data_IF_205732249469
#
_entry.id   IF_205732249469
#
_cell.length_a   1.000
_cell.length_b   1.000
_cell.length_c   1.000
_cell.angle_alpha   90.00
_cell.angle_beta   90.00
_cell.angle_gamma   90.00
#
_symmetry.space_group_name_H-M   'P 1'
#
loop_
_entity.id
_entity.type
_entity.pdbx_description
1 polymer ?
#
# COMPACT_ATOMS: atom_id res chain seq x y z
N UNK A 1 -8.37 16.59 24.52
CA UNK A 1 -9.08 16.56 23.27
C UNK A 1 -9.04 15.02 22.67
N UNK A 2 -8.55 14.13 23.67
CA UNK A 2 -7.78 13.44 23.81
C UNK A 2 -8.12 11.78 23.35
N UNK A 3 -8.63 10.90 23.66
CA UNK A 3 -8.84 9.72 23.25
C UNK A 3 -10.20 9.36 22.61
N UNK A 4 -11.60 9.80 22.54
CA UNK A 4 -12.51 9.13 22.06
C UNK A 4 -12.48 10.13 20.92
N UNK A 5 -12.11 10.99 19.79
CA UNK A 5 -11.99 11.49 18.84
C UNK A 5 -10.84 10.34 18.31
N UNK A 6 -9.72 10.01 18.77
CA UNK A 6 -8.65 9.23 18.09
C UNK A 6 -9.22 7.68 18.14
N UNK A 7 -9.92 6.97 18.82
CA UNK A 7 -10.72 6.12 19.09
C UNK A 7 -11.90 6.51 17.91
N UNK A 8 -12.77 7.40 18.07
CA UNK A 8 -13.46 7.38 16.51
C UNK A 8 -12.95 6.91 15.50
N UNK A 9 -11.90 7.41 15.29
CA UNK A 9 -11.06 8.14 13.84
C UNK A 9 -10.17 6.45 13.59
N UNK A 10 -9.93 6.07 14.85
CA UNK A 10 -9.17 4.38 14.45
C UNK A 10 -10.49 3.57 14.01
N UNK A 11 -11.60 3.54 14.50
CA UNK A 11 -12.60 3.14 13.98
C UNK A 11 -13.01 2.92 12.28
N UNK A 12 -13.19 4.35 12.13
CA UNK A 12 -13.43 4.88 10.82
C UNK A 12 -12.04 4.51 9.77
N UNK A 13 -11.16 4.20 9.99
CA UNK A 13 -9.88 3.69 9.43
C UNK A 13 -10.02 2.29 9.57
N UNK A 14 -10.18 1.88 10.32
CA UNK A 14 -10.27 0.10 10.36
C UNK A 14 -11.51 -0.21 9.61
N UNK A 15 -13.06 -0.14 9.62
CA UNK A 15 -13.80 -0.05 8.48
C UNK A 15 -13.36 0.70 6.85
N UNK A 16 -13.22 1.56 7.06
CA UNK A 16 -12.05 1.79 5.26
C UNK A 16 -11.58 1.00 5.20
N UNK A 17 -10.04 0.35 5.59
CA UNK A 17 -9.35 -0.43 5.51
C UNK A 17 -10.14 -1.85 4.55
N UNK A 18 -10.85 -2.49 5.63
CA UNK A 18 -11.46 -3.71 5.53
C UNK A 18 -12.52 -3.49 3.91
N UNK A 19 -12.80 -2.63 3.52
CA UNK A 19 -13.71 -2.26 2.41
C UNK A 19 -12.39 -1.62 0.97
N UNK A 20 -11.09 -1.84 1.30
CA UNK A 20 -10.67 -1.21 0.18
C UNK A 20 -9.55 -2.49 -0.53
N UNK A 21 -9.84 -2.29 -1.70
CA UNK A 21 -9.44 -3.53 -2.41
C UNK A 21 -7.52 -4.00 -2.37
N UNK A 22 -7.20 -3.12 -2.29
CA UNK A 22 -5.51 -3.28 -2.03
C UNK A 22 -5.26 -4.16 -0.96
N UNK A 23 -6.11 -3.97 -0.05
CA UNK A 23 -5.87 -4.94 1.39
C UNK A 23 -5.82 -6.31 1.26
N UNK A 24 -6.81 -6.73 -0.42
CA UNK A 24 -7.15 -8.10 -0.13
C UNK A 24 -6.46 -8.29 -1.52
N UNK A 25 -5.54 -7.51 -2.37
CA UNK A 25 -4.98 -7.79 -3.33
C UNK A 25 -3.37 -8.72 -3.32
N UNK A 26 -3.19 -9.70 -3.55
CA UNK A 26 -2.26 -10.54 -3.57
C UNK A 26 -0.70 -9.88 -3.74
N UNK A 27 -1.17 -9.65 -4.77
CA UNK A 27 0.09 -8.42 -5.66
C UNK A 27 0.85 -7.90 -5.25
N UNK A 28 0.17 -6.78 -3.73
CA UNK A 28 0.84 -5.92 -3.12
C UNK A 28 0.94 -6.49 -1.82
N UNK A 29 2.71 -6.83 -2.02
CA UNK A 29 3.05 -7.74 -0.69
C UNK A 29 3.75 -5.96 0.34
N UNK A 30 3.84 -6.10 1.58
CA UNK A 30 3.66 -5.12 2.79
C UNK A 30 3.12 -3.79 2.75
N UNK A 31 1.87 -3.90 2.35
CA UNK A 31 1.05 -3.07 2.18
C UNK A 31 0.87 -2.11 3.47
N UNK A 32 0.82 -2.89 5.20
CA UNK A 32 1.18 -1.93 6.25
C UNK A 32 2.50 -1.12 6.06
N UNK A 33 3.68 -1.55 5.50
CA UNK A 33 4.16 -0.35 5.21
C UNK A 33 4.48 0.85 5.01
N UNK A 34 3.22 1.28 4.27
CA UNK A 34 3.07 2.14 3.56
C UNK A 34 1.37 2.84 4.07
N UNK A 35 0.52 1.44 4.27
CA UNK A 35 -0.79 2.12 4.46
C UNK A 35 -1.43 1.52 6.03
N UNK A 36 -2.21 2.22 6.26
CA UNK A 36 -2.72 2.22 7.86
C UNK A 36 -2.52 0.54 8.06
N UNK A 37 -2.57 -0.07 8.98
CA UNK A 37 -2.36 -1.29 9.86
C UNK A 37 -3.58 -1.24 11.17
N UNK A 38 -4.57 -1.86 10.52
CA UNK A 38 -5.34 -2.30 11.50
C UNK A 38 -5.54 -2.57 12.81
N UNK A 39 -4.11 -3.74 13.01
CA UNK A 39 -3.67 -4.11 13.77
C UNK A 39 -3.33 -3.42 14.96
N UNK A 40 -2.68 -2.59 14.51
CA UNK A 40 -1.58 -1.56 15.59
C UNK A 40 -2.76 -0.24 15.97
N UNK A 41 -3.26 -0.23 17.08
CA UNK A 41 -4.19 0.73 18.01
C UNK A 41 -2.97 2.51 17.91
N UNK A 42 -3.19 2.67 16.95
CA UNK A 42 -2.72 4.31 17.11
C UNK A 42 -3.36 4.94 15.70
N UNK A 43 -2.87 6.39 16.13
CA UNK A 43 -3.48 6.97 14.71
C UNK A 43 -3.04 8.60 15.35
N UNK A 44 -2.46 9.19 14.17
CA UNK A 44 -2.05 8.77 12.56
C UNK A 44 -1.01 7.52 12.86
N UNK A 45 -0.64 6.68 12.06
CA UNK A 45 0.55 5.97 12.01
C UNK A 45 1.40 6.72 11.20
N UNK A 46 2.98 6.29 11.29
CA UNK A 46 3.67 6.61 10.87
C UNK A 46 4.37 5.17 9.93
N UNK A 47 3.80 5.55 8.61
CA UNK A 47 4.34 4.75 7.31
C UNK A 47 5.21 5.42 6.23
N UNK A 48 5.64 4.46 5.66
CA UNK A 48 6.62 4.69 4.33
C UNK A 48 6.02 5.68 3.27
N UNK A 49 6.71 6.68 2.45
CA UNK A 49 6.00 6.72 1.35
C UNK A 49 6.79 5.93 0.41
N UNK A 50 5.57 5.43 -0.64
CA UNK A 50 5.84 4.39 -1.39
C UNK A 50 5.92 5.43 -2.69
N UNK A 51 7.47 5.19 -2.92
CA UNK A 51 8.47 5.77 -4.35
C UNK A 51 8.37 4.72 -5.16
N UNK A 52 8.16 5.59 -6.15
CA UNK A 52 8.29 4.33 -7.68
C UNK A 52 7.91 5.26 -8.76
N UNK A 53 8.29 4.84 -10.06
CA UNK A 53 7.85 5.61 -11.35
C UNK A 53 6.89 4.26 -12.15
N UNK A 54 7.52 2.98 -12.17
CA UNK A 54 7.09 2.41 -13.28
C UNK A 54 6.23 0.94 -12.59
N UNK A 55 6.63 0.64 -11.00
CA UNK A 55 5.53 -0.67 -10.90
C UNK A 55 7.22 -1.67 -10.72
N UNK A 56 7.74 -1.31 -10.76
CA UNK A 56 8.96 -2.24 -10.62
C UNK A 56 9.49 -2.70 -9.40
N UNK A 57 9.48 -2.12 -7.97
CA UNK A 57 9.50 -2.46 -7.08
C UNK A 57 8.31 -3.28 -6.27
N UNK A 58 6.98 -3.16 -7.10
CA UNK A 58 5.72 -3.77 -6.58
C UNK A 58 5.78 -5.17 -7.10
N UNK A 59 6.19 -5.53 -8.40
CA UNK A 59 6.59 -6.49 -9.27
C UNK A 59 7.39 -7.80 -8.28
N UNK A 60 8.80 -6.63 -8.32
CA UNK A 60 9.68 -7.23 -7.38
C UNK A 60 9.71 -8.33 -6.07
N UNK A 61 8.55 -7.15 -4.95
CA UNK A 61 8.50 -7.58 -3.82
C UNK A 61 7.39 -9.11 -3.46
N UNK A 62 6.42 -8.96 -5.11
CA UNK A 62 5.57 -10.13 -5.30
C UNK A 62 6.34 -11.15 -5.95
N UNK A 63 7.37 -11.33 -6.71
CA UNK A 63 7.79 -12.13 -7.50
C UNK A 63 9.18 -12.63 -6.19
N UNK A 64 9.62 -11.83 -5.32
CA UNK A 64 10.40 -12.34 -4.29
C UNK A 64 9.61 -13.07 -3.11
N UNK A 65 8.18 -12.91 -2.78
CA UNK A 65 7.30 -13.67 -2.21
C UNK A 65 6.75 -14.84 -2.60
N UNK A 66 7.09 -15.17 -4.14
CA UNK A 66 6.49 -16.28 -4.79
C UNK A 66 7.95 -17.04 -5.07
N UNK A 67 9.44 -16.68 -4.17
CA UNK A 67 10.56 -17.14 -4.38
C UNK A 67 11.61 -17.51 -6.07
N UNK A 68 10.55 -16.45 -6.40
CA UNK A 68 11.36 -16.02 -7.96
C UNK A 68 13.16 -15.35 -7.75
N UNK A 69 13.32 -16.00 -8.56
CA UNK A 69 15.33 -15.21 -8.49
C UNK A 69 15.45 -14.42 -9.61
N UNK A 70 14.76 -14.43 -10.73
CA UNK A 70 15.06 -14.53 -12.00
C UNK A 70 14.09 -13.52 -12.82
N UNK A 71 13.68 -12.91 -12.28
CA UNK A 71 12.15 -11.90 -12.78
C UNK A 71 12.65 -10.99 -13.42
N UNK A 72 14.02 -10.49 -13.68
CA UNK A 72 14.43 -9.00 -14.43
C UNK A 72 14.41 -9.12 -15.58
N UNK A 73 13.93 -10.01 -16.48
CA UNK A 73 13.96 -11.02 -17.83
C UNK A 73 12.91 -10.49 -18.19
N UNK A 74 11.26 -10.87 -17.31
CA UNK A 74 10.53 -10.93 -18.03
C UNK A 74 9.88 -9.10 -17.58
N UNK A 75 10.42 -8.61 -16.68
CA UNK A 75 10.16 -7.17 -16.70
C UNK A 75 10.35 -6.70 -17.70
N UNK A 76 11.87 -6.72 -18.11
CA UNK A 76 12.84 -5.77 -19.47
C UNK A 76 11.68 -6.28 -20.90
N UNK A 77 11.46 -7.39 -20.67
CA UNK A 77 10.53 -7.90 -22.00
C UNK A 77 9.53 -7.31 -22.68
N UNK A 78 8.52 -7.71 -21.34
CA UNK A 78 7.21 -7.70 -21.44
C UNK A 78 6.77 -6.14 -20.93
N UNK A 79 5.82 -5.59 -22.17
CA UNK A 79 5.28 -4.09 -21.46
C UNK A 79 3.89 -4.30 -20.98
N UNK A 80 2.92 -5.21 -21.35
CA UNK A 80 1.71 -5.69 -20.65
C UNK A 80 2.02 -5.73 -18.77
N UNK A 81 2.85 -6.80 -18.69
CA UNK A 81 3.59 -6.79 -17.83
C UNK A 81 3.90 -5.24 -17.09
N UNK A 82 4.99 -4.15 -17.31
CA UNK A 82 4.41 -3.01 -16.89
C UNK A 82 3.38 -1.74 -17.16
N UNK A 83 2.53 -2.49 -17.80
CA UNK A 83 1.09 -1.53 -17.69
C UNK A 83 0.67 -1.76 -16.90
N UNK A 84 0.46 -3.20 -15.90
CA UNK A 84 -0.42 -3.75 -15.38
C UNK A 84 0.53 -3.43 -13.53
N UNK A 85 1.39 -3.51 -13.69
CA UNK A 85 2.02 -3.06 -12.84
C UNK A 85 2.08 -1.32 -12.43
N UNK A 86 2.46 -0.84 -13.41
CA UNK A 86 1.81 0.94 -13.40
C UNK A 86 0.76 1.07 -12.58
N UNK A 87 -0.53 0.60 -13.22
CA UNK A 87 -1.87 0.56 -12.75
C UNK A 87 -1.94 0.56 -11.42
N UNK A 88 -1.43 -0.44 -10.84
CA UNK A 88 -1.26 -1.18 -9.42
C UNK A 88 -0.50 -0.08 -8.70
N UNK A 89 1.05 0.62 -9.21
CA UNK A 89 1.05 1.39 -8.19
C UNK A 89 0.80 2.82 -8.39
N UNK A 90 -0.08 3.09 -9.11
CA UNK A 90 -1.28 4.61 -9.73
C UNK A 90 -2.30 4.26 -8.75
N UNK A 91 -2.83 2.95 -8.30
CA UNK A 91 -4.26 2.86 -7.61
C UNK A 91 -3.59 2.86 -5.79
N UNK A 92 -2.27 2.16 -5.43
CA UNK A 92 -2.04 2.50 -4.56
C UNK A 92 -1.13 4.02 -3.89
N UNK A 93 -0.70 4.50 -4.87
CA UNK A 93 -0.51 5.67 -4.21
C UNK A 93 -1.51 7.15 -4.17
N UNK A 94 -3.11 6.39 -5.29
CA UNK A 94 -4.10 7.32 -4.92
C UNK A 94 -4.47 6.94 -3.08
N UNK A 95 -4.52 5.78 -2.93
CA UNK A 95 -5.39 5.11 -1.83
C UNK A 95 -4.45 5.37 -0.72
N UNK A 96 -2.63 5.61 -0.44
CA UNK A 96 -1.78 6.51 0.03
C UNK A 96 -2.43 7.65 0.51
N UNK A 97 -2.50 8.59 -0.95
CA UNK A 97 -3.02 9.63 -0.52
C UNK A 97 -4.05 10.01 0.09
N UNK A 98 -4.77 9.26 -0.34
CA UNK A 98 -6.47 9.21 0.47
C UNK A 98 -6.49 8.85 1.62
N UNK A 99 -5.64 8.20 2.71
CA UNK A 99 -5.40 8.29 3.75
C UNK A 99 -4.63 8.93 4.24
N UNK A 100 -3.83 9.79 3.66
CA UNK A 100 -3.11 10.90 4.22
C UNK A 100 -3.94 12.00 4.46
N UNK A 101 -5.16 11.97 3.70
CA UNK A 101 -5.93 13.38 3.51
C UNK A 101 -7.14 13.36 4.71
N UNK A 102 -7.37 11.77 4.73
CA UNK A 102 -7.84 11.64 5.80
C UNK A 102 -7.39 11.45 7.67
N UNK A 103 -6.22 11.54 7.55
CA UNK A 103 -5.25 11.52 8.46
C UNK A 103 -5.19 10.46 9.30
N UNK A 104 -5.29 9.53 8.69
CA UNK A 104 -4.90 7.83 9.07
C UNK A 104 -3.67 7.70 8.97
N UNK A 105 -2.83 8.11 8.33
CA UNK A 105 -1.49 7.86 8.21
C UNK A 105 -0.82 9.29 7.76
N UNK A 106 0.65 9.12 8.57
CA UNK A 106 1.37 10.00 8.01
C UNK A 106 2.76 9.24 7.93
N UNK A 107 3.54 10.45 6.60
CA UNK A 107 4.45 9.81 6.43
C UNK A 107 5.92 10.13 7.04
N UNK A 108 6.69 9.00 7.11
CA UNK A 108 7.83 9.33 8.10
C UNK A 108 9.12 10.47 6.92
#
# INVERSE_FOLDING_TARGET
>A
MSVLLDLQKFIEAYFYCHKCPIYTDEKIVDVHDYLFNPKEAQIPQIVSRLNGRTGLRLYECFMLKQGATNYMGQWKNNEELRAIWLTKLNDFKAEQREQLNRGYIRIA
#
